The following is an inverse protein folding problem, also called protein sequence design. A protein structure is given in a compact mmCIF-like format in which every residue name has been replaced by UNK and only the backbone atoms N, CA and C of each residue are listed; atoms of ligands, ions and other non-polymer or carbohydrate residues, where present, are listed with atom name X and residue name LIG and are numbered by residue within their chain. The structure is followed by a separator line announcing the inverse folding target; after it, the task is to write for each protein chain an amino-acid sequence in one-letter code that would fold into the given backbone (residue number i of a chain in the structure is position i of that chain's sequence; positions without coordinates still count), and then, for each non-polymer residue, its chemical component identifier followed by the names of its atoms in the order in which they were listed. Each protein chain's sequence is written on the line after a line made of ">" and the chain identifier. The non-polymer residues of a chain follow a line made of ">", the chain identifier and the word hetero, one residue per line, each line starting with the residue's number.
data_IF_852184871612
#
_entry.id   IF_852184871612
#
_cell.length_a   1.000
_cell.length_b   1.000
_cell.length_c   1.000
_cell.angle_alpha   90.00
_cell.angle_beta   90.00
_cell.angle_gamma   90.00
#
_symmetry.space_group_name_H-M   'P 1'
#
loop_
_entity.id
_entity.type
_entity.pdbx_description
1 polymer ?
#
# COMPACT_ATOMS: atom_id res chain seq x y z
N UNK A 1 -32.03 15.66 5.89
CA UNK A 1 -31.73 14.33 6.07
C UNK A 1 -31.93 13.27 4.71
N UNK A 2 -31.00 13.18 3.75
CA UNK A 2 -30.74 12.36 2.76
C UNK A 2 -30.62 11.16 4.09
N UNK A 3 -31.73 10.39 3.54
CA UNK A 3 -31.40 8.59 4.04
C UNK A 3 -29.90 7.93 3.23
N UNK A 4 -28.78 7.82 3.81
CA UNK A 4 -27.84 7.15 3.43
C UNK A 4 -28.15 5.79 3.26
N UNK A 5 -28.67 4.87 1.54
CA UNK A 5 -28.89 3.67 1.26
C UNK A 5 -27.69 3.11 2.41
N UNK A 6 -28.10 1.59 2.82
CA UNK A 6 -26.73 1.01 3.46
C UNK A 6 -26.12 0.41 1.92
N UNK A 7 -24.55 0.94 2.00
CA UNK A 7 -23.93 0.07 1.07
C UNK A 7 -24.01 -0.84 1.51
N UNK A 8 -24.39 -2.17 0.85
CA UNK A 8 -23.98 -3.27 0.83
C UNK A 8 -22.87 -3.14 0.68
N UNK A 9 -22.19 -3.78 2.27
CA UNK A 9 -20.98 -4.63 2.16
C UNK A 9 -20.50 -5.62 0.66
N UNK A 10 -19.50 -5.93 0.26
CA UNK A 10 -19.06 -7.16 -0.56
C UNK A 10 -19.14 -8.32 -0.53
N UNK A 11 -19.71 -8.96 -1.26
CA UNK A 11 -20.02 -10.21 -0.99
C UNK A 11 -19.02 -10.80 -0.72
N UNK A 12 -19.26 -12.29 0.10
CA UNK A 12 -18.06 -13.13 -0.03
C UNK A 12 -17.04 -13.34 -1.00
N UNK A 13 -17.90 -13.68 -2.44
CA UNK A 13 -17.38 -13.82 -3.49
C UNK A 13 -16.62 -12.50 -3.96
N UNK A 14 -17.09 -11.43 -3.67
CA UNK A 14 -16.58 -10.25 -4.10
C UNK A 14 -14.97 -9.95 -3.24
N UNK A 15 -14.85 -10.51 -2.13
CA UNK A 15 -13.80 -10.27 -1.36
C UNK A 15 -12.74 -11.30 -2.10
N UNK A 16 -13.50 -12.45 -2.40
CA UNK A 16 -12.33 -13.14 -2.90
C UNK A 16 -11.73 -12.94 -4.10
N UNK A 17 -12.57 -12.31 -5.30
CA UNK A 17 -12.34 -11.39 -6.35
C UNK A 17 -10.92 -10.62 -6.11
N UNK A 18 -11.55 -10.34 -4.92
CA UNK A 18 -10.30 -8.37 -4.54
C UNK A 18 -9.01 -9.47 -4.48
N UNK A 19 -9.34 -10.58 -3.25
CA UNK A 19 -8.10 -10.94 -2.50
C UNK A 19 -7.44 -11.55 -4.19
N UNK A 20 -7.94 -12.16 -5.23
CA UNK A 20 -7.06 -12.86 -6.80
C UNK A 20 -6.76 -11.65 -7.03
N UNK A 21 -7.36 -10.60 -7.61
CA UNK A 21 -6.32 -8.94 -7.90
C UNK A 21 -5.48 -8.45 -6.84
N UNK A 22 -5.21 -8.95 -6.10
CA UNK A 22 -4.31 -8.38 -4.92
C UNK A 22 -3.10 -9.70 -5.62
N UNK A 23 -3.28 -10.74 -5.54
CA UNK A 23 -2.44 -11.95 -6.19
C UNK A 23 -1.92 -11.55 -7.42
N UNK A 24 -2.47 -11.16 -8.41
CA UNK A 24 -2.13 -11.08 -9.79
C UNK A 24 -3.56 -10.03 -10.20
N UNK A 25 -2.95 -8.48 -10.38
CA UNK A 25 -3.93 -7.72 -10.90
C UNK A 25 -4.64 -7.73 -12.39
N UNK A 26 -3.41 -8.44 -12.90
CA UNK A 26 -3.59 -8.43 -15.08
C UNK A 26 -4.18 -9.98 -14.62
N UNK A 27 -4.17 -11.03 -13.68
CA UNK A 27 -4.86 -12.16 -14.03
C UNK A 27 -6.55 -11.85 -14.64
N UNK A 28 -6.48 -12.38 -15.95
CA UNK A 28 -7.83 -12.85 -16.81
C UNK A 28 -9.02 -13.13 -15.77
N UNK A 29 -10.23 -12.99 -15.81
CA UNK A 29 -11.60 -13.65 -15.27
C UNK A 29 -11.75 -15.32 -15.38
N UNK A 30 -11.22 -15.52 -16.69
CA UNK A 30 -11.49 -16.62 -16.73
C UNK A 30 -10.71 -17.87 -15.98
N UNK A 31 -9.09 -16.76 -15.45
CA UNK A 31 -7.87 -18.03 -14.72
C UNK A 31 -8.64 -17.89 -13.19
N UNK A 32 -9.11 -16.38 -12.82
CA UNK A 32 -9.93 -16.08 -11.51
C UNK A 32 -11.24 -16.91 -11.24
N UNK A 33 -12.02 -17.60 -11.83
CA UNK A 33 -12.74 -18.30 -11.66
C UNK A 33 -12.60 -19.52 -11.60
N UNK A 34 -11.69 -20.07 -12.61
CA UNK A 34 -10.83 -21.42 -12.42
C UNK A 34 -10.65 -21.37 -11.22
N UNK A 35 -9.35 -20.31 -10.69
CA UNK A 35 -8.87 -20.34 -9.11
C UNK A 35 -9.76 -20.86 -8.06
N UNK A 36 -11.05 -19.95 -8.23
CA UNK A 36 -12.00 -19.90 -7.22
C UNK A 36 -13.24 -20.69 -6.91
N UNK A 37 -13.07 -22.09 -8.05
CA UNK A 37 -13.95 -22.57 -8.04
C UNK A 37 -15.36 -22.12 -8.71
N UNK A 38 -15.54 -20.64 -9.42
CA UNK A 38 -16.97 -20.04 -9.59
C UNK A 38 -16.77 -19.90 -11.01
N UNK A 39 -18.01 -19.82 -11.10
CA UNK A 39 -18.65 -19.48 -12.95
C UNK A 39 -17.89 -18.69 -13.42
N UNK A 40 -17.20 -18.72 -14.80
CA UNK A 40 -16.96 -17.61 -15.24
C UNK A 40 -17.71 -16.50 -15.56
N UNK A 41 -18.77 -16.36 -15.92
CA UNK A 41 -19.54 -15.60 -16.29
C UNK A 41 -20.31 -14.75 -14.86
N UNK A 42 -20.33 -15.39 -14.23
CA UNK A 42 -20.17 -14.80 -12.56
C UNK A 42 -18.81 -13.77 -11.90
N UNK A 43 -17.54 -13.82 -12.18
CA UNK A 43 -16.75 -13.65 -11.99
C UNK A 43 -15.83 -12.26 -13.02
N UNK A 44 -16.15 -12.58 -13.98
CA UNK A 44 -16.85 -11.69 -15.69
C UNK A 44 -17.62 -10.72 -15.47
N UNK A 45 -18.91 -11.16 -14.29
CA UNK A 45 -19.50 -9.49 -14.47
C UNK A 45 -19.51 -8.85 -12.98
N UNK A 46 -18.95 -9.49 -11.71
CA UNK A 46 -18.74 -8.85 -10.89
C UNK A 46 -17.36 -8.46 -10.41
N UNK A 47 -16.43 -8.76 -11.71
CA UNK A 47 -14.54 -8.26 -11.23
C UNK A 47 -14.99 -6.96 -11.72
N UNK A 48 -15.21 -6.87 -13.01
CA UNK A 48 -15.40 -4.94 -13.78
C UNK A 48 -16.28 -4.03 -13.19
N UNK A 49 -17.41 -4.83 -12.13
CA UNK A 49 -18.00 -3.69 -11.45
C UNK A 49 -17.34 -3.69 -10.64
N UNK A 50 -16.44 -4.02 -9.69
CA UNK A 50 -15.89 -3.19 -8.64
C UNK A 50 -14.32 -2.88 -9.42
N UNK A 51 -14.03 -2.62 -10.42
CA UNK A 51 -12.87 -2.17 -10.66
C UNK A 51 -14.14 -0.46 -11.17
N UNK A 52 -15.12 -0.81 -11.85
CA UNK A 52 -15.67 0.53 -12.46
C UNK A 52 -16.62 1.42 -11.17
N UNK A 53 -16.84 0.86 -10.24
CA UNK A 53 -17.12 1.46 -9.27
C UNK A 53 -16.34 2.25 -8.39
N UNK A 54 -15.03 1.92 -8.85
CA UNK A 54 -13.41 2.49 -8.48
C UNK A 54 -13.03 2.30 -6.74
N UNK A 55 -13.84 1.15 -6.19
CA UNK A 55 -13.77 0.16 -5.16
C UNK A 55 -12.45 -0.20 -4.79
N UNK A 56 -11.73 -0.72 -5.99
CA UNK A 56 -10.57 -1.59 -6.44
C UNK A 56 -10.25 -1.14 -7.64
N UNK A 57 -9.02 -0.63 -7.58
CA UNK A 57 -8.23 0.08 -8.83
C UNK A 57 -7.14 -0.57 -8.97
N UNK A 58 -6.44 -1.43 -10.33
CA UNK A 58 -5.33 -1.68 -9.99
C UNK A 58 -4.21 -1.02 -10.30
N UNK A 59 -2.80 -1.06 -10.19
CA UNK A 59 -1.89 -0.57 -10.03
C UNK A 59 -0.84 -0.79 -10.14
N UNK A 60 0.54 -0.77 -10.91
CA UNK A 60 1.68 -0.67 -10.39
C UNK A 60 2.63 -0.25 -9.43
N UNK A 61 3.08 -1.14 -8.54
CA UNK A 61 3.64 -1.23 -7.24
C UNK A 61 4.85 -0.78 -7.65
N UNK A 62 5.56 -0.06 -6.78
CA UNK A 62 7.56 -0.23 -7.25
C UNK A 62 8.17 -0.93 -6.07
N UNK A 63 8.93 -1.67 -6.26
CA UNK A 63 9.89 -2.17 -5.10
C UNK A 63 10.36 -0.51 -5.16
N UNK A 64 10.32 -0.68 -3.49
CA UNK A 64 11.58 0.14 -2.77
C UNK A 64 12.59 0.59 -3.37
N UNK A 65 13.62 -0.99 -3.53
CA UNK A 65 15.00 -0.32 -3.64
C UNK A 65 15.06 -0.51 -5.45
N UNK A 66 13.86 0.00 -5.70
CA UNK A 66 13.82 0.76 -7.02
C UNK A 66 14.23 2.25 -7.15
N UNK A 67 14.18 3.01 -5.70
CA UNK A 67 14.38 4.51 -6.04
C UNK A 67 15.63 4.95 -5.16
N UNK A 68 16.91 4.52 -6.42
CA UNK A 68 18.18 4.95 -6.29
C UNK A 68 18.15 6.19 -6.18
N UNK A 69 19.25 6.58 -5.38
CA UNK A 69 19.34 8.14 -4.53
C UNK A 69 18.17 8.93 -3.97
N UNK A 70 17.31 7.92 -3.47
CA UNK A 70 15.98 8.91 -2.42
C UNK A 70 16.24 8.70 -1.08
N UNK A 71 15.74 9.14 -0.27
CA UNK A 71 15.50 9.21 0.99
C UNK A 71 13.82 8.49 1.09
N UNK A 72 13.77 7.63 1.84
CA UNK A 72 12.04 6.80 1.73
C UNK A 72 12.27 7.57 3.62
N UNK A 73 11.05 8.21 3.62
CA UNK A 73 10.57 8.64 5.35
C UNK A 73 9.32 8.53 5.28
N UNK A 74 9.19 8.70 7.03
CA UNK A 74 7.54 8.63 7.50
C UNK A 74 7.66 10.15 7.87
N UNK A 75 6.77 11.03 8.03
CA UNK A 75 6.47 12.37 8.56
C UNK A 75 4.94 11.81 9.33
N UNK A 76 5.37 12.07 10.62
CA UNK A 76 4.69 12.21 11.86
C UNK A 76 4.04 13.48 12.04
N UNK A 77 2.85 13.73 11.97
CA UNK A 77 2.30 15.47 11.88
C UNK A 77 1.36 15.83 13.05
N UNK A 78 1.37 16.59 13.74
CA UNK A 78 0.54 17.33 14.78
C UNK A 78 -0.12 18.95 13.91
N UNK A 79 -1.01 18.71 13.68
CA UNK A 79 -2.43 20.02 13.12
C UNK A 79 -2.69 21.03 14.41
N UNK A 80 -2.77 22.30 13.89
CA UNK A 80 -3.37 23.34 14.19
C UNK A 80 -5.30 22.68 14.74
N UNK A 81 -5.53 22.89 15.48
CA UNK A 81 -7.38 21.73 15.75
C UNK A 81 -8.25 22.64 14.56
N UNK A 82 -8.67 21.84 14.21
CA UNK A 82 -9.90 22.06 13.20
C UNK A 82 -9.42 22.00 11.20
N UNK A 83 -7.65 21.73 12.00
CA UNK A 83 -6.81 21.58 10.19
C UNK A 83 -6.39 20.66 9.95
N UNK A 84 -6.38 19.63 10.32
CA UNK A 84 -5.48 18.24 10.62
C UNK A 84 -6.25 17.53 8.47
N UNK A 85 -7.46 18.06 8.54
CA UNK A 85 -7.91 17.54 7.17
C UNK A 85 -6.78 18.31 5.78
N UNK A 86 -6.71 19.89 6.19
CA UNK A 86 -5.98 20.26 4.87
C UNK A 86 -4.82 19.72 4.91
N UNK A 87 -3.93 19.99 6.26
CA UNK A 87 -2.43 18.82 6.48
C UNK A 87 -2.62 17.59 5.65
N UNK A 88 -3.31 16.75 5.85
CA UNK A 88 -3.34 15.48 5.22
C UNK A 88 -3.77 15.89 3.72
N UNK A 89 -4.61 16.75 3.35
CA UNK A 89 -5.32 16.44 1.76
C UNK A 89 -3.51 17.32 1.13
N UNK A 90 -3.44 18.21 1.61
CA UNK A 90 -1.89 18.97 1.05
C UNK A 90 -1.35 17.98 0.68
N UNK A 91 -0.60 17.07 1.70
CA UNK A 91 0.17 15.79 1.79
C UNK A 91 -0.12 14.89 0.37
N UNK A 92 -1.53 14.35 0.73
CA UNK A 92 -1.95 13.10 0.05
C UNK A 92 -1.73 13.42 -1.54
N UNK A 93 -2.19 15.29 -2.17
CA UNK A 93 -1.93 15.20 -3.24
C UNK A 93 -0.24 15.64 -3.96
N UNK A 94 0.95 15.80 -3.19
CA UNK A 94 1.95 15.58 -3.72
C UNK A 94 2.02 14.52 -3.96
N UNK A 95 3.07 14.25 -5.50
CA UNK A 95 4.06 13.49 -6.27
C UNK A 95 4.51 12.15 -5.35
N UNK A 96 5.25 12.85 -4.42
CA UNK A 96 6.36 12.22 -4.07
C UNK A 96 6.05 11.18 -2.55
N UNK A 97 4.62 11.59 -2.31
CA UNK A 97 3.80 11.14 -0.90
C UNK A 97 3.37 9.52 -1.44
N UNK A 98 3.62 8.87 -0.75
CA UNK A 98 3.32 7.36 -1.04
C UNK A 98 1.90 6.29 -0.27
N UNK A 99 1.82 7.43 1.21
CA UNK A 99 0.12 6.99 1.69
C UNK A 99 0.01 8.33 2.67
N UNK A 100 -0.83 8.86 2.93
CA UNK A 100 -1.07 9.32 3.56
C UNK A 100 -2.54 9.30 4.50
N UNK A 101 -2.32 9.30 6.02
CA UNK A 101 -3.30 9.11 6.79
C UNK A 101 -3.62 9.87 7.58
N UNK A 102 -5.15 10.25 8.29
CA UNK A 102 -5.52 11.12 9.34
C UNK A 102 -5.78 10.05 10.32
N UNK A 103 -5.28 10.28 11.76
CA UNK A 103 -4.93 9.77 12.81
C UNK A 103 -5.98 9.68 13.53
N UNK A 104 -5.94 9.06 14.76
CA UNK A 104 -6.45 9.70 16.66
C UNK A 104 -5.29 9.28 16.97
N UNK A 105 -5.09 9.86 18.07
CA UNK A 105 -3.91 9.95 19.26
C UNK A 105 -2.99 11.17 18.94
N UNK A 106 -1.59 11.20 19.49
CA UNK A 106 -0.74 12.01 19.67
C UNK A 106 -0.52 12.69 18.24
N UNK A 107 -0.76 12.01 16.74
CA UNK A 107 -0.11 12.52 15.92
C UNK A 107 -1.79 12.93 15.12
N UNK A 108 -1.91 13.84 14.24
CA UNK A 108 -3.34 14.01 13.50
C UNK A 108 -2.77 13.30 12.26
N UNK A 109 -2.05 13.19 11.63
CA UNK A 109 -1.62 12.54 10.25
C UNK A 109 -0.28 12.18 10.21
N UNK A 110 -0.39 11.50 9.59
CA UNK A 110 1.19 10.68 8.75
C UNK A 110 1.03 10.28 7.89
N UNK A 111 2.33 10.03 6.90
CA UNK A 111 2.54 10.11 5.63
C UNK A 111 4.32 9.56 5.51
N UNK A 112 4.11 8.29 4.50
CA UNK A 112 5.11 7.80 3.57
C UNK A 112 5.60 8.46 2.49
N UNK A 113 7.16 9.10 2.60
CA UNK A 113 7.08 10.09 1.32
C UNK A 113 8.54 9.68 0.77
N UNK A 114 8.85 9.84 -0.32
CA UNK A 114 10.38 9.61 -1.38
C UNK A 114 10.53 10.95 -1.64
N UNK A 115 12.12 11.46 -1.23
CA UNK A 115 12.75 12.30 -1.54
C UNK A 115 14.17 12.32 -2.57
N UNK A 116 14.63 12.38 -3.26
CA UNK A 116 15.87 12.51 -4.21
C UNK A 116 16.92 12.86 -2.91
N UNK A 117 18.09 12.25 -2.84
CA UNK A 117 18.93 12.69 -1.63
C UNK A 117 19.19 14.34 -1.93
N UNK A 118 19.79 14.52 -2.88
CA UNK A 118 19.75 16.12 -3.70
C UNK A 118 19.21 17.08 -3.25
N UNK A 119 17.56 16.47 -3.26
CA UNK A 119 16.50 17.73 -2.56
C UNK A 119 16.14 17.34 -1.14
N UNK A 120 16.41 16.25 -0.76
CA UNK A 120 16.26 15.72 0.54
C UNK A 120 16.29 17.02 1.48
N UNK A 121 17.01 17.60 2.01
CA UNK A 121 17.42 18.85 2.83
C UNK A 121 16.52 19.95 2.89
N UNK A 122 16.01 19.91 1.57
CA UNK A 122 14.77 21.45 1.21
C UNK A 122 13.98 20.91 1.77
N UNK A 123 13.55 19.75 0.97
CA UNK A 123 11.66 19.04 1.47
C UNK A 123 11.98 19.01 2.77
N UNK A 124 12.85 19.05 3.65
CA UNK A 124 12.75 18.84 5.12
C UNK A 124 12.37 20.34 5.66
N UNK A 125 13.08 21.17 5.23
CA UNK A 125 13.08 22.58 6.27
C UNK A 125 12.36 23.28 5.24
N UNK A 126 12.05 23.37 4.11
CA UNK A 126 11.13 24.52 3.43
C UNK A 126 9.83 23.76 3.26
N UNK A 127 9.98 22.50 2.76
CA UNK A 127 8.31 22.28 2.01
C UNK A 127 7.50 21.53 2.78
N UNK A 128 7.86 20.86 3.88
CA UNK A 128 7.35 20.56 5.03
C UNK A 128 6.88 21.42 6.43
N UNK A 129 8.07 22.17 6.42
CA UNK A 129 7.58 23.31 7.36
C UNK A 129 6.67 24.61 6.81
N UNK A 130 6.33 24.34 5.26
CA UNK A 130 5.09 24.96 4.70
C UNK A 130 4.10 24.67 5.24
N UNK A 131 3.98 23.53 5.06
CA UNK A 131 2.72 22.53 5.18
C UNK A 131 1.51 23.04 5.51
N UNK A 132 0.73 23.37 5.01
CA UNK A 132 -1.23 24.14 5.58
C UNK A 132 -1.56 23.33 6.40
N UNK A 133 -1.87 23.68 8.08
CA UNK A 133 -2.32 23.50 8.88
C UNK A 133 -1.56 22.78 10.14
N UNK A 134 -0.33 22.53 9.46
CA UNK A 134 1.16 21.61 10.13
C UNK A 134 1.68 22.74 11.25
N UNK A 135 1.59 21.84 12.46
CA UNK A 135 1.73 22.59 13.99
C UNK A 135 3.21 22.38 14.34
N UNK A 136 3.73 20.86 14.36
CA UNK A 136 4.94 20.43 14.07
C UNK A 136 4.97 19.21 13.00
N UNK A 137 6.35 18.96 12.95
CA UNK A 137 6.25 17.85 12.16
C UNK A 137 7.72 17.11 12.39
N UNK A 138 7.76 15.08 12.83
CA UNK A 138 8.77 15.00 13.18
C UNK A 138 8.95 13.89 11.74
N UNK A 139 10.39 13.85 11.53
CA UNK A 139 10.08 12.66 9.75
C UNK A 139 11.39 11.68 10.36
N UNK A 140 10.67 10.77 10.21
CA UNK A 140 11.81 9.45 10.66
C UNK A 140 11.94 8.64 9.06
N UNK A 141 13.49 8.61 8.96
CA UNK A 141 13.90 7.96 7.86
C UNK A 141 13.87 6.58 8.02
N UNK A 142 13.60 5.71 6.94
CA UNK A 142 12.82 4.02 6.82
C UNK A 142 14.78 3.47 6.34
N UNK A 143 15.48 3.12 7.23
CA UNK A 143 16.21 2.05 7.22
C UNK A 143 16.21 0.83 6.41
N UNK A 144 15.16 0.12 7.20
CA UNK A 144 14.85 -1.03 6.15
C UNK A 144 13.27 -1.61 6.11
N UNK A 145 12.84 -2.65 5.56
CA UNK A 145 10.95 -2.86 5.73
C UNK A 145 11.37 -4.87 5.77
N UNK A 146 10.55 -4.74 6.71
CA UNK A 146 10.26 -6.07 6.93
C UNK A 146 8.89 -6.50 5.98
N UNK A 147 8.19 -5.70 6.03
CA UNK A 147 6.96 -5.29 4.86
C UNK A 147 6.58 -4.17 4.39
N UNK A 148 6.14 -4.16 2.85
CA UNK A 148 5.99 -3.23 2.60
C UNK A 148 4.31 -3.48 1.93
N UNK A 149 3.57 -2.59 1.44
CA UNK A 149 2.23 -2.76 1.18
C UNK A 149 1.95 -3.97 -0.49
N UNK A 150 3.01 -3.88 -1.04
CA UNK A 150 3.20 -4.81 -2.34
C UNK A 150 3.53 -6.29 -2.33
N UNK A 151 3.86 -6.29 -0.88
CA UNK A 151 3.72 -8.03 -0.12
C UNK A 151 2.50 -8.25 0.63
N UNK A 152 1.75 -7.21 0.66
CA UNK A 152 0.35 -7.89 1.73
C UNK A 152 -0.52 -8.94 1.28
N UNK A 153 -0.89 -10.14 2.18
CA UNK A 153 -1.99 -10.81 2.12
C UNK A 153 -2.79 -10.85 2.98
N UNK A 154 -3.86 -10.82 2.50
CA UNK A 154 -4.72 -10.70 3.96
C UNK A 154 -5.75 -12.23 4.01
N UNK A 155 -4.93 -13.33 3.64
CA UNK A 155 -5.05 -14.54 3.90
C UNK A 155 -6.75 -15.28 3.83
N UNK A 156 -7.39 -14.28 2.79
CA UNK A 156 -8.68 -14.78 1.90
C UNK A 156 -8.66 -15.99 1.11
N UNK A 157 -7.47 -16.05 0.18
CA UNK A 157 -7.24 -17.29 -0.44
C UNK A 157 -6.18 -18.30 0.27
N UNK A 158 -6.52 -19.28 -0.06
CA UNK A 158 -5.85 -20.46 0.33
C UNK A 158 -4.48 -20.70 -0.12
N UNK A 159 -3.27 -21.32 0.35
CA UNK A 159 -1.98 -21.73 -0.44
C UNK A 159 -2.20 -22.19 -2.11
N UNK A 160 -3.29 -22.75 -2.31
CA UNK A 160 -2.76 -23.55 -3.66
C UNK A 160 -3.96 -22.66 -4.43
N UNK A 161 -4.55 -21.83 -4.41
CA UNK A 161 -5.33 -21.11 -4.90
C UNK A 161 -4.37 -19.19 -5.18
N UNK A 162 -3.39 -19.18 -4.39
CA UNK A 162 -2.49 -17.97 -4.75
C UNK A 162 -1.31 -18.89 -5.41
N UNK A 163 -0.86 -19.72 -5.03
CA UNK A 163 -0.11 -20.78 -6.27
C UNK A 163 -0.55 -20.48 -8.04
N UNK A 164 -1.46 -20.89 -7.95
CA UNK A 164 -2.83 -21.08 -9.54
C UNK A 164 -2.78 -19.63 -9.84
N UNK A 165 -2.70 -18.55 -8.85
CA UNK A 165 -2.71 -17.34 -9.73
C UNK A 165 -1.10 -17.14 -10.02
N UNK A 166 -0.48 -17.71 -9.71
CA UNK A 166 0.87 -17.32 -10.11
C UNK A 166 2.09 -16.23 -8.84
N UNK A 167 1.49 -16.50 -7.51
CA UNK A 167 1.73 -15.87 -6.34
C UNK A 167 3.09 -15.89 -6.11
N UNK A 168 3.65 -17.02 -6.20
CA UNK A 168 5.27 -17.52 -5.13
C UNK A 168 6.23 -16.62 -6.28
N UNK A 169 6.09 -15.89 -7.13
CA UNK A 169 7.05 -15.12 -7.75
C UNK A 169 7.01 -13.49 -7.22
N UNK A 170 5.94 -13.05 -6.47
CA UNK A 170 6.18 -11.96 -6.11
C UNK A 170 5.78 -11.54 -4.92
N UNK A 171 6.01 -12.75 -3.90
CA UNK A 171 5.95 -12.88 -2.36
C UNK A 171 7.39 -12.83 -1.75
N UNK A 172 8.75 -13.33 -2.60
CA UNK A 172 9.91 -13.34 -2.03
C UNK A 172 10.75 -12.12 -2.62
N UNK A 173 10.30 -11.48 -3.08
CA UNK A 173 10.96 -10.18 -3.40
C UNK A 173 11.89 -9.46 -2.07
N UNK A 174 13.03 -9.27 -2.24
CA UNK A 174 13.58 -8.65 -0.98
C UNK A 174 13.08 -7.12 -0.96
N UNK A 175 12.56 -6.89 0.30
CA UNK A 175 12.15 -5.39 0.60
C UNK A 175 13.06 -4.36 1.22
N UNK A 176 14.62 -5.07 1.33
CA UNK A 176 15.45 -3.56 1.69
C UNK A 176 15.98 -2.71 0.91
N UNK A 177 16.60 -1.92 1.19
CA UNK A 177 16.95 -0.50 0.58
C UNK A 177 18.32 -0.51 -0.37
N UNK A 178 18.63 -1.90 -0.88
CA UNK A 178 19.67 -2.70 -1.69
C UNK A 178 19.46 -1.95 -2.88
N UNK A 179 20.74 -2.57 -3.54
CA UNK A 179 21.09 -1.63 -4.92
C UNK A 179 19.59 -2.06 -6.08
N UNK A 180 19.12 -0.87 -6.55
CA UNK A 180 18.03 -1.08 -7.62
C UNK A 180 18.44 -1.78 -8.90
N UNK A 181 17.50 -2.18 -9.74
CA UNK A 181 17.96 -2.11 -11.02
C UNK A 181 18.26 -0.99 -11.77
N UNK A 182 19.08 -1.02 -12.95
CA UNK A 182 19.30 -0.15 -13.41
C UNK A 182 18.03 -0.19 -14.43
N UNK A 183 17.27 0.49 -14.41
CA UNK A 183 16.18 1.34 -15.37
C UNK A 183 16.37 2.08 -16.22
N UNK A 184 15.70 1.59 -17.62
CA UNK A 184 15.96 2.34 -18.84
C UNK A 184 14.83 3.91 -18.50
N UNK A 185 15.03 4.73 -19.92
CA UNK A 185 14.27 5.59 -20.23
C UNK A 185 12.33 5.08 -20.73
N UNK A 186 12.66 3.66 -21.45
CA UNK A 186 11.40 3.10 -21.56
C UNK A 186 10.84 2.48 -20.45
N UNK A 187 11.68 2.18 -19.67
CA UNK A 187 11.10 1.07 -18.06
C UNK A 187 10.34 1.92 -17.26
N UNK A 188 10.54 3.46 -17.65
CA UNK A 188 10.16 4.44 -16.27
C UNK A 188 9.32 4.49 -17.15
N UNK A 189 9.11 4.85 -18.55
CA UNK A 189 7.49 4.92 -18.77
C UNK A 189 6.40 4.17 -18.83
N UNK A 190 7.08 2.94 -18.89
CA UNK A 190 6.10 1.54 -18.69
C UNK A 190 5.75 1.74 -16.78
N UNK A 191 6.44 1.94 -16.57
CA UNK A 191 5.84 2.03 -14.67
C UNK A 191 5.11 3.24 -14.67
N UNK A 192 5.59 4.14 -14.93
CA UNK A 192 4.58 5.40 -14.70
C UNK A 192 3.17 5.32 -15.62
N UNK A 193 3.12 4.68 -16.44
CA UNK A 193 1.80 4.57 -17.48
C UNK A 193 0.94 3.16 -16.16
N UNK A 194 2.03 2.42 -15.81
CA UNK A 194 1.22 1.41 -15.16
C UNK A 194 0.95 1.61 -13.84
N UNK A 195 1.52 2.77 -13.23
CA UNK A 195 1.07 3.08 -11.71
C UNK A 195 0.00 4.05 -12.07
N UNK A 196 -0.91 5.03 -13.27
CA UNK A 196 -1.39 5.83 -13.63
C UNK A 196 -2.50 4.07 -13.84
N UNK A 197 -2.67 3.04 -14.36
CA UNK A 197 -3.61 2.12 -14.66
C UNK A 197 -2.69 0.97 -15.23
N UNK A 198 -2.54 0.16 -14.04
CA UNK A 198 -1.84 -1.54 -13.88
C UNK A 198 -2.72 -2.32 -15.38
N UNK A 199 -4.07 -2.23 -15.65
CA UNK A 199 -4.04 -2.58 -16.90
C UNK A 199 -4.48 -1.97 -17.95
N UNK A 200 -3.57 -0.68 -17.79
CA UNK A 200 -3.06 -0.63 -19.75
C UNK A 200 -2.75 -1.34 -20.53
N UNK A 201 -3.66 -1.35 -22.01
CA UNK A 201 -3.34 -2.82 -22.63
C UNK A 201 -1.55 -2.49 -23.42
N UNK A 202 -1.06 -3.53 -23.63
CA UNK A 202 0.64 -3.09 -24.47
C UNK A 202 0.43 -2.93 -25.35
N UNK A 203 -0.54 -1.97 -26.35
CA UNK A 203 -0.64 -1.71 -27.62
C UNK A 203 -1.09 0.16 -27.22
N UNK A 204 -1.19 -0.13 -25.85
CA UNK A 204 -1.52 1.69 -24.96
C UNK A 204 0.36 2.00 -24.51
N UNK A 205 0.59 0.85 -24.12
CA UNK A 205 2.34 1.50 -23.55
C UNK A 205 3.29 1.16 -25.09
N UNK A 206 3.05 0.14 -25.58
CA UNK A 206 3.40 0.86 -27.07
C UNK A 206 3.76 2.20 -27.80
N UNK A 207 2.34 2.53 -27.54
CA UNK A 207 2.23 4.14 -28.18
C UNK A 207 2.69 5.38 -27.02
N UNK A 208 2.38 4.91 -26.36
CA UNK A 208 3.25 6.05 -25.04
C UNK A 208 4.99 5.95 -25.20
N UNK A 209 5.64 4.64 -25.02
CA UNK A 209 6.71 4.66 -25.02
C UNK A 209 7.90 4.43 -26.29
N UNK A 210 7.08 4.47 -27.47
CA UNK A 210 7.44 4.43 -28.91
C UNK A 210 8.30 2.50 -29.28
N UNK A 211 8.27 1.87 -28.11
CA UNK A 211 8.70 0.59 -28.46
C UNK A 211 7.32 -0.60 -29.41
N UNK A 212 7.49 -1.60 -29.68
CA UNK A 212 6.81 -2.34 -30.94
C UNK A 212 6.04 -3.27 -29.06
N UNK A 213 4.64 -3.35 -29.50
CA UNK A 213 3.98 -4.24 -28.81
C UNK A 213 4.58 -5.27 -28.00
N UNK A 214 5.01 -6.19 -29.29
CA UNK A 214 6.00 -7.73 -28.39
C UNK A 214 6.89 -6.94 -27.27
N UNK A 215 7.95 -6.14 -27.56
CA UNK A 215 9.05 -5.40 -26.78
C UNK A 215 8.30 -4.82 -25.66
N UNK A 216 7.30 -3.88 -25.55
CA UNK A 216 6.36 -3.25 -24.60
C UNK A 216 5.78 -4.80 -23.42
N UNK A 217 5.58 -5.99 -24.47
CA UNK A 217 5.21 -7.11 -23.44
C UNK A 217 6.74 -7.79 -22.28
N UNK A 218 7.85 -7.79 -23.37
CA UNK A 218 8.61 -8.41 -23.19
C UNK A 218 9.18 -7.80 -22.02
N UNK A 219 9.46 -6.07 -21.57
CA UNK A 219 10.05 -5.48 -20.85
C UNK A 219 9.31 -5.15 -19.90
N UNK A 220 7.61 -5.72 -19.73
CA UNK A 220 7.00 -6.06 -18.68
C UNK A 220 7.05 -7.02 -17.90
N UNK A 221 7.18 -8.20 -18.41
CA UNK A 221 7.29 -9.66 -18.27
C UNK A 221 8.50 -9.55 -17.45
N UNK A 222 9.55 -9.29 -18.00
CA UNK A 222 11.38 -8.56 -17.57
C UNK A 222 10.80 -8.42 -16.01
N UNK A 223 10.18 -6.92 -15.90
CA UNK A 223 10.12 -6.11 -14.21
C UNK A 223 9.41 -6.99 -13.68
N UNK A 224 8.47 -7.65 -13.84
CA UNK A 224 7.81 -8.85 -13.31
C UNK A 224 8.44 -9.57 -12.41
N UNK A 225 9.02 -10.40 -13.17
CA UNK A 225 10.23 -11.45 -13.33
C UNK A 225 11.47 -11.03 -12.37
N UNK A 226 11.31 -10.04 -12.25
CA UNK A 226 13.08 -9.43 -11.58
C UNK A 226 12.40 -8.85 -10.32
N UNK A 227 11.11 -8.60 -10.00
CA UNK A 227 10.74 -7.70 -8.88
C UNK A 227 10.91 -6.20 -8.88
N UNK A 228 10.60 -5.65 -9.79
CA UNK A 228 11.05 -4.24 -9.99
C UNK A 228 9.30 -3.46 -10.30
N UNK A 229 8.53 -4.14 -10.83
CA UNK A 229 7.12 -4.18 -10.61
C UNK A 229 5.68 -5.26 -10.53
N UNK A 230 5.17 -5.11 -9.60
CA UNK A 230 3.94 -5.68 -8.88
C UNK A 230 2.81 -5.04 -9.64
N UNK A 231 2.36 -5.53 -9.97
CA UNK A 231 0.70 -4.98 -10.71
C UNK A 231 -0.46 -5.99 -9.59
N UNK A 232 -0.71 -5.23 -9.03
CA UNK A 232 -1.93 -5.20 -7.49
C UNK A 232 -3.07 -4.37 -7.61
N UNK A 233 -4.04 -5.37 -6.81
CA UNK A 233 -5.26 -4.45 -6.68
C UNK A 233 -4.68 -3.40 -5.71
N UNK A 234 -5.42 -2.26 -5.57
CA UNK A 234 -5.62 -1.09 -4.40
C UNK A 234 -6.83 -1.03 -4.07
N UNK A 235 -7.12 -1.00 -2.71
CA UNK A 235 -8.56 -0.73 -2.39
C UNK A 235 -8.67 -0.71 -0.75
N UNK A 236 -9.78 -0.15 -0.10
CA UNK A 236 -9.78 0.15 1.41
C UNK A 236 -9.95 -1.35 1.92
N UNK A 237 -9.23 -1.66 2.99
CA UNK A 237 -9.31 -3.04 3.90
C UNK A 237 -10.40 -3.15 4.24
N UNK A 238 -11.46 -2.45 4.65
CA UNK A 238 -12.91 -2.42 4.88
C UNK A 238 -13.64 -3.19 3.74
N UNK A 239 -13.16 -3.22 2.60
CA UNK A 239 -13.77 -4.49 1.52
C UNK A 239 -13.20 -6.17 1.85
N UNK A 240 -12.50 -5.96 2.86
CA UNK A 240 -12.41 -7.17 3.34
C UNK A 240 -12.82 -7.52 3.88
N UNK A 241 -13.75 -7.11 5.06
CA UNK A 241 -14.24 -7.31 6.53
C UNK A 241 -13.05 -6.43 7.23
N UNK A 242 -12.15 -5.86 7.11
CA UNK A 242 -11.37 -5.31 8.00
C UNK A 242 -11.18 -3.94 8.32
N UNK A 243 -12.44 -3.33 8.68
CA UNK A 243 -12.63 -2.07 8.53
C UNK A 243 -11.30 -1.08 9.78
N UNK A 244 -11.03 -1.68 11.04
CA UNK A 244 -10.18 -0.99 11.73
C UNK A 244 -8.89 -1.16 11.18
N UNK A 245 -8.05 0.02 10.59
CA UNK A 245 -6.74 0.03 10.58
C UNK A 245 -6.09 0.99 11.35
N UNK A 246 -5.08 -0.05 12.03
CA UNK A 246 -3.74 1.29 12.57
C UNK A 246 -2.19 1.05 12.60
N UNK A 247 -2.51 2.80 12.77
CA UNK A 247 -0.39 2.74 13.08
C UNK A 247 0.07 2.67 13.96
N UNK A 248 0.87 1.23 14.22
CA UNK A 248 1.61 1.60 15.77
C UNK A 248 2.67 1.88 15.29
N UNK A 249 3.20 2.86 16.47
CA UNK A 249 4.84 3.31 16.40
C UNK A 249 5.34 2.50 17.69
N UNK A 250 6.04 1.77 16.89
CA UNK A 250 6.94 0.57 18.29
C UNK A 250 8.35 1.04 18.63
N UNK A 251 8.55 0.96 20.04
CA UNK A 251 10.37 1.48 20.51
C UNK A 251 10.38 -0.41 20.94
N UNK A 252 11.15 -0.69 20.05
CA UNK A 252 11.83 -1.53 19.94
C UNK A 252 13.52 -1.86 20.07
N UNK A 253 14.09 -2.75 20.87
CA UNK A 253 15.43 -2.58 20.89
C UNK A 253 15.85 -2.92 19.89
N UNK A 254 17.07 -2.43 19.19
CA UNK A 254 17.46 -3.09 17.64
C UNK A 254 18.18 -4.11 17.73
N UNK A 255 18.66 -5.17 18.99
CA UNK A 255 19.24 -6.39 18.69
C UNK A 255 17.82 -7.40 18.32
N UNK A 256 16.40 -6.55 18.83
CA UNK A 256 15.11 -7.47 18.98
C UNK A 256 14.33 -7.42 17.22
N UNK A 257 15.14 -6.48 16.84
CA UNK A 257 13.79 -6.09 15.25
C UNK A 257 14.15 -7.44 13.86
N UNK A 258 15.27 -8.46 14.43
CA UNK A 258 15.47 -9.33 13.90
C UNK A 258 14.15 -10.18 14.06
N UNK A 259 14.07 -10.68 15.05
CA UNK A 259 13.14 -11.37 16.06
C UNK A 259 11.80 -11.08 15.88
N UNK A 260 11.35 -9.76 16.02
CA UNK A 260 10.00 -8.96 15.42
C UNK A 260 10.07 -8.97 14.27
N UNK A 261 10.73 -8.95 13.29
CA UNK A 261 10.13 -8.75 11.93
C UNK A 261 9.97 -10.05 11.22
N UNK A 262 10.24 -10.95 11.70
CA UNK A 262 10.33 -12.51 11.39
C UNK A 262 8.93 -12.53 11.77
N UNK A 263 8.31 -12.75 12.93
CA UNK A 263 6.67 -12.43 13.32
C UNK A 263 6.07 -12.14 12.68
N UNK A 264 6.44 -10.75 12.40
CA UNK A 264 5.70 -9.63 11.59
C UNK A 264 5.10 -10.03 9.92
N UNK A 265 6.14 -10.66 9.28
CA UNK A 265 5.95 -10.81 7.73
C UNK A 265 5.14 -11.93 7.84
N UNK A 266 4.91 -12.66 8.92
CA UNK A 266 3.76 -14.00 8.67
C UNK A 266 2.51 -13.82 9.05
N UNK A 267 2.24 -12.53 9.17
CA UNK A 267 1.05 -12.06 10.26
C UNK A 267 0.18 -11.32 9.15
N UNK A 268 -1.03 -11.87 8.65
CA UNK A 268 -2.02 -11.39 8.04
C UNK A 268 -2.63 -10.23 7.90
N UNK A 269 -2.27 -9.47 9.13
CA UNK A 269 -3.20 -8.55 9.59
C UNK A 269 -1.98 -7.07 9.61
N UNK A 270 -0.60 -7.45 9.43
CA UNK A 270 0.35 -6.78 9.03
C UNK A 270 0.24 -6.25 7.51
N UNK A 271 -0.06 -4.77 7.21
CA UNK A 271 -0.17 -4.51 5.63
C UNK A 271 1.71 -3.88 5.52
N UNK A 272 2.17 -3.38 6.02
CA UNK A 272 3.60 -2.62 6.33
C UNK A 272 4.16 -2.76 7.62
N UNK A 273 5.14 -2.79 7.59
CA UNK A 273 6.19 -2.56 8.45
C UNK A 273 7.48 -2.13 8.17
N UNK A 274 8.24 -1.33 8.83
CA UNK A 274 9.45 -0.67 8.73
C UNK A 274 9.82 -0.39 9.88
N UNK A 275 11.49 -0.38 9.79
CA UNK A 275 12.62 0.12 10.53
C UNK A 275 12.94 1.27 10.36
N UNK A 276 12.31 2.08 11.71
CA UNK A 276 12.91 3.60 11.49
C UNK A 276 14.66 3.89 12.23
N UNK A 277 14.45 5.12 11.75
CA UNK A 277 15.40 5.97 12.23
C UNK A 277 14.96 6.78 13.09
N UNK A 278 14.60 7.05 14.41
CA UNK A 278 14.50 8.17 15.30
C UNK A 278 14.08 7.16 16.62
N UNK A 279 13.32 8.20 17.54
CA UNK A 279 12.72 7.60 18.40
C UNK A 279 11.77 6.45 18.47
N UNK A 280 11.58 5.92 17.55
CA UNK A 280 10.49 4.53 17.32
C UNK A 280 11.66 3.96 16.48
N UNK A 281 11.65 2.71 16.34
CA UNK A 281 12.28 2.01 15.76
C UNK A 281 11.73 1.02 15.07
N UNK A 282 10.14 1.13 14.73
CA UNK A 282 9.39 0.35 14.37
C UNK A 282 7.64 1.00 13.63
N UNK A 283 7.81 1.02 12.59
CA UNK A 283 6.07 1.31 12.34
C UNK A 283 5.59 0.27 11.97
N UNK A 284 4.24 -0.30 12.00
CA UNK A 284 3.23 -1.03 11.25
C UNK A 284 2.27 -0.46 11.10
N UNK A 285 1.99 -1.03 9.94
CA UNK A 285 0.19 -0.78 9.74
C UNK A 285 -0.23 -2.01 9.84
N UNK A 286 -1.66 -1.97 10.55
CA UNK A 286 -2.32 -3.47 10.77
C UNK A 286 -3.59 -3.08 10.80
N UNK A 287 -4.55 -4.07 10.27
CA UNK A 287 -5.32 -4.39 10.05
C UNK A 287 -6.74 -5.06 10.51
N UNK A 288 -7.66 -4.73 11.02
CA UNK A 288 -8.61 -5.58 11.91
C UNK A 288 -9.84 -5.77 11.29
N UNK A 289 -11.24 -6.94 12.38
CA UNK A 289 -12.03 -7.02 11.95
C UNK A 289 -12.80 -5.79 12.77
N UNK A 290 -12.71 -5.53 14.19
CA UNK A 290 -12.97 -4.85 15.10
C UNK A 290 -11.79 -4.26 16.03
N UNK A 291 -12.45 -3.22 16.79
CA UNK A 291 -11.40 -2.75 17.72
C UNK A 291 -11.20 -3.82 18.81
N UNK A 292 -12.56 -4.60 19.14
CA UNK A 292 -12.06 -5.75 20.50
C UNK A 292 -10.83 -6.70 19.78
N UNK A 293 -10.78 -7.06 18.24
CA UNK A 293 -9.96 -8.02 17.52
C UNK A 293 -8.53 -7.11 17.82
N UNK A 294 -8.12 -5.91 17.36
CA UNK A 294 -7.05 -5.21 17.87
C UNK A 294 -7.20 -4.84 18.96
N UNK A 295 -7.85 -4.94 20.00
CA UNK A 295 -7.22 -4.72 21.59
C UNK A 295 -6.72 -6.59 21.97
N UNK A 296 -7.43 -7.65 21.67
CA UNK A 296 -7.05 -8.91 21.89
C UNK A 296 -5.42 -9.13 21.15
N UNK A 297 -5.19 -8.83 20.14
CA UNK A 297 -4.16 -8.41 19.32
C UNK A 297 -3.12 -8.42 19.73
N UNK A 298 -2.98 -6.75 20.21
CA UNK A 298 -1.83 -6.18 21.07
C UNK A 298 -2.14 -6.76 22.51
N UNK A 299 -2.90 -7.42 23.11
CA UNK A 299 -2.38 -8.13 24.38
C UNK A 299 -1.74 -9.81 23.61
N UNK A 300 -2.30 -10.66 22.72
CA UNK A 300 -1.55 -11.62 22.60
C UNK A 300 -0.37 -11.97 21.36
N UNK A 301 -0.26 -10.94 20.44
CA UNK A 301 0.67 -10.85 19.60
C UNK A 301 2.53 -10.97 20.09
N UNK A 302 2.70 -12.47 19.60
CA UNK A 302 4.14 -12.92 19.87
C UNK A 302 5.05 -11.88 20.19
N UNK A 303 5.04 -10.97 18.88
CA UNK A 303 6.32 -9.82 19.19
C UNK A 303 5.98 -8.84 19.80
N UNK A 304 4.98 -8.75 20.76
CA UNK A 304 4.41 -7.15 22.11
C UNK A 304 5.27 -7.02 23.11
N UNK A 305 6.13 -8.75 23.10
CA UNK A 305 6.96 -8.81 24.18
C UNK A 305 8.09 -8.36 24.32
N UNK A 306 8.78 -8.17 22.99
CA UNK A 306 10.12 -7.18 22.91
C UNK A 306 9.90 -5.98 22.98
N UNK A 307 8.17 -5.48 23.16
CA UNK A 307 8.52 -4.04 22.67
C UNK A 307 8.34 -3.19 24.51
N UNK A 308 9.16 -2.07 24.32
CA UNK A 308 8.92 -1.60 25.26
C UNK A 308 8.09 -0.59 25.64
N UNK A 309 7.16 0.43 24.38
CA UNK A 309 5.99 1.01 23.89
C UNK A 309 5.28 0.79 23.07
N UNK A 310 4.22 0.80 22.91
CA UNK A 310 3.22 0.90 21.79
C UNK A 310 2.36 1.97 21.76
N UNK A 311 2.48 2.50 20.74
CA UNK A 311 1.33 4.15 20.46
C UNK A 311 0.75 3.43 19.71
N UNK A 312 -0.67 3.33 19.54
CA UNK A 312 -1.16 2.77 18.56
C UNK A 312 -2.64 4.21 17.70
N UNK A 313 -2.13 4.55 17.08
CA UNK A 313 -3.19 5.53 16.01
C UNK A 313 -4.07 4.63 15.44
N UNK A 314 -5.50 4.86 15.49
CA UNK A 314 -6.43 4.43 14.24
C UNK A 314 -6.31 5.88 13.63
N UNK A 315 -6.36 5.07 12.26
CA UNK A 315 -6.79 6.02 10.93
C UNK A 315 -8.31 5.99 10.41
N UNK A 316 -8.75 7.16 11.03
CA UNK A 316 -9.78 8.01 10.31
C UNK A 316 -10.37 7.78 9.22
N UNK A 317 -9.27 8.42 8.24
CA UNK A 317 -9.56 8.39 7.03
C UNK A 317 -8.33 8.15 6.37
N UNK A 318 -7.90 7.67 5.40
CA UNK A 318 -7.16 6.89 4.41
C UNK A 318 -6.83 7.66 3.09
N UNK A 319 -6.57 9.13 3.01
CA UNK A 319 -6.72 9.98 1.71
C UNK A 319 -5.48 9.46 0.62
N UNK A 320 -4.29 8.68 0.79
CA UNK A 320 -3.56 8.03 -0.51
C UNK A 320 -3.27 7.02 0.29
N UNK A 321 -2.99 5.71 -0.71
CA UNK A 321 -2.65 4.26 -0.69
C UNK A 321 -1.68 4.28 -1.57
N UNK A 322 -0.81 3.73 -1.57
CA UNK A 322 0.75 3.52 -2.55
C UNK A 322 0.29 4.25 -3.62
N UNK A 323 0.16 5.10 -3.33
CA UNK A 323 0.64 6.47 -4.71
C UNK A 323 -0.92 7.16 -5.30
N UNK A 324 -2.17 6.22 -4.75
CA UNK A 324 -3.60 6.13 -5.17
C UNK A 324 -4.55 7.35 -4.20
N UNK A 325 -5.12 8.73 -4.46
CA UNK A 325 -5.91 9.14 -3.76
C UNK A 325 -7.03 8.47 -3.03
N UNK A 326 -7.41 9.16 -2.49
CA UNK A 326 -8.59 8.35 -1.50
C UNK A 326 -10.25 9.24 -2.65
N UNK A 327 -10.30 9.85 -3.29
CA UNK A 327 -11.05 10.57 -4.03
C UNK A 327 -11.28 9.58 -5.41
N UNK A 328 -10.18 8.52 -5.82
CA UNK A 328 -10.53 7.81 -6.68
C UNK A 328 -11.10 6.62 -6.40
N UNK A 329 -11.31 5.75 -4.91
CA UNK A 329 -12.21 4.99 -4.76
C UNK A 329 -13.62 5.61 -4.13
N UNK A 330 -14.19 4.99 -5.13
CA UNK A 330 -15.64 5.13 -4.83
C UNK A 330 -16.55 6.15 -4.49
N UNK A 331 -15.91 6.99 -4.69
CA UNK A 331 -17.12 8.70 -4.64
C UNK A 331 -17.38 8.72 -6.27
N UNK A 332 -19.14 8.24 -5.98
CA UNK A 332 -19.86 9.15 -7.36
C UNK A 332 -19.25 10.42 -7.23
N UNK A 333 -18.72 10.48 -9.35
CA UNK A 333 -19.33 11.08 -10.34
C UNK A 333 -20.13 12.16 -9.87
N UNK A 334 -19.98 13.29 -9.26
CA UNK A 334 -21.60 14.06 -8.95
C UNK A 334 -21.39 15.40 -10.41
#
# INVERSE_FOLDING_TARGET
>A
MAAQNPVVGPSPLDRRIIAALQVDGRASWAKIAATLGEPERTVARRGPELLRQGRVRIRALSNPRRFRHTEQFVLKATCTPGTAGIAASALARRPDTLYTFLLTGSADCAAEMSSPVSTFSDLLIRDIGSLPGVSSASTYPVLNYFRTMHQWDPGVLTPDEVAALGGDAYVQAPTDLGQAPQLGKEDRQILRTLERDGRVSFEELSRVTGLSVQTAQRRVEKLRSEGSLYIRAVFEPALLGLPVEVLLWVKVPFPDLDHVGAELTHDPSVRYAAVLAGDFQLLIDAVFPSRAALYDYLKSAPWVKYTQSIEPAVVIDALKRSGTLALSFGQEAE
#
